data_IF_646933800209
#
_entry.id   IF_646933800209
#
_cell.length_a   1.000
_cell.length_b   1.000
_cell.length_c   1.000
_cell.angle_alpha   90.00
_cell.angle_beta   90.00
_cell.angle_gamma   90.00
#
_symmetry.space_group_name_H-M   'P 1'
#
loop_
_entity.id
_entity.type
_entity.pdbx_description
1 polymer ?
#
# COMPACT_ATOMS: atom_id res chain seq x y z
N UNK A 1 -8.50 -7.69 20.94
CA UNK A 1 -8.69 -8.62 20.44
C UNK A 1 -7.55 -9.19 19.63
N UNK A 2 -7.63 -11.02 19.88
CA UNK A 2 -6.66 -11.48 19.13
C UNK A 2 -6.96 -11.89 18.12
N UNK A 3 -5.68 -11.95 17.01
CA UNK A 3 -6.24 -12.44 15.60
C UNK A 3 -5.97 -14.00 15.82
N UNK A 4 -6.63 -14.92 14.51
CA UNK A 4 -6.07 -15.74 14.20
C UNK A 4 -5.12 -16.09 13.82
N UNK A 5 -4.25 -17.32 14.32
CA UNK A 5 -3.26 -17.95 14.01
C UNK A 5 -2.89 -18.38 12.14
N UNK A 6 -3.13 -17.82 11.25
CA UNK A 6 -3.05 -18.49 10.47
C UNK A 6 -1.75 -18.58 9.36
N UNK A 7 -0.74 -17.25 9.81
CA UNK A 7 0.41 -17.15 8.93
C UNK A 7 1.51 -17.33 10.27
N UNK A 8 2.76 -17.47 10.05
CA UNK A 8 4.09 -17.49 10.77
C UNK A 8 4.72 -16.25 10.56
N UNK A 9 4.61 -15.78 11.78
CA UNK A 9 4.94 -13.97 11.84
C UNK A 9 6.25 -13.73 11.61
N UNK A 10 7.00 -12.88 11.09
CA UNK A 10 8.08 -12.53 11.57
C UNK A 10 8.28 -11.33 12.53
N UNK A 11 9.34 -11.46 13.65
CA UNK A 11 8.78 -10.05 14.55
C UNK A 11 9.70 -8.93 14.41
N UNK A 12 9.26 -7.98 13.21
CA UNK A 12 9.42 -7.13 12.46
C UNK A 12 7.90 -6.14 12.47
N UNK A 13 8.09 -4.84 12.60
CA UNK A 13 6.99 -4.00 12.53
C UNK A 13 7.05 -2.66 12.05
N UNK A 14 6.90 -2.88 10.54
CA UNK A 14 7.60 -1.63 9.89
C UNK A 14 6.42 -0.78 9.97
N UNK A 15 6.87 0.97 9.90
CA UNK A 15 6.69 1.90 10.14
C UNK A 15 6.72 2.68 9.08
N UNK A 16 7.24 2.87 7.92
CA UNK A 16 7.60 3.76 7.26
C UNK A 16 8.34 2.49 5.88
N UNK A 17 7.65 2.84 4.64
CA UNK A 17 8.75 2.53 3.40
C UNK A 17 8.00 3.35 2.38
N UNK A 18 9.66 2.95 1.78
CA UNK A 18 9.78 3.72 0.36
C UNK A 18 10.38 3.36 -1.02
N UNK A 19 10.07 2.90 -2.15
CA UNK A 19 10.85 2.50 -3.12
C UNK A 19 11.11 1.02 -2.76
N UNK A 20 12.54 0.65 -2.64
CA UNK A 20 12.71 -0.75 -2.44
C UNK A 20 12.72 -0.86 -0.93
N UNK A 21 12.83 0.16 -0.06
CA UNK A 21 12.82 -0.31 1.66
C UNK A 21 12.17 -0.33 2.75
N UNK A 22 12.03 -0.12 3.25
CA UNK A 22 11.44 -0.34 5.03
C UNK A 22 12.33 -0.17 5.74
N UNK A 23 11.80 0.72 6.91
CA UNK A 23 11.92 1.24 8.15
C UNK A 23 10.98 0.27 9.32
N UNK A 24 11.76 -0.29 10.21
CA UNK A 24 10.82 -0.73 11.65
C UNK A 24 10.87 0.15 12.54
N UNK A 25 9.74 0.16 13.92
CA UNK A 25 9.70 1.08 14.63
C UNK A 25 11.10 1.12 15.40
N UNK A 26 11.89 0.52 15.26
CA UNK A 26 13.52 0.53 15.87
C UNK A 26 14.26 1.60 15.25
N UNK A 27 13.53 1.68 13.92
CA UNK A 27 14.17 2.59 12.59
C UNK A 27 15.81 1.75 11.80
N UNK A 28 15.63 0.61 12.14
CA UNK A 28 16.05 -0.45 11.14
C UNK A 28 15.97 -0.61 9.70
N UNK A 29 16.29 -0.21 9.13
CA UNK A 29 16.24 -0.06 7.52
C UNK A 29 16.26 -2.08 7.14
N UNK A 30 15.66 -2.30 6.19
CA UNK A 30 15.45 -3.28 5.29
C UNK A 30 15.50 -3.56 4.05
N UNK A 31 16.32 -3.51 3.18
CA UNK A 31 15.80 -4.18 1.89
C UNK A 31 14.87 -4.99 1.24
N UNK A 32 13.93 -4.29 0.96
CA UNK A 32 12.51 -5.39 0.62
C UNK A 32 12.96 -6.26 -0.98
N UNK A 33 12.83 -7.32 -0.87
CA UNK A 33 13.47 -8.63 -2.31
C UNK A 33 11.90 -9.30 -1.97
N UNK A 34 11.37 -9.14 -0.94
CA UNK A 34 10.27 -10.04 -1.15
C UNK A 34 8.63 -9.56 -2.42
N UNK A 35 9.15 -7.49 -1.48
CA UNK A 35 7.96 -7.31 -2.33
C UNK A 35 6.59 -7.52 -2.01
N UNK A 36 6.27 -8.24 -0.96
CA UNK A 36 4.63 -8.35 -0.22
C UNK A 36 3.80 -9.47 -1.81
N UNK A 37 4.24 -10.83 -1.66
CA UNK A 37 3.96 -11.59 -2.96
C UNK A 37 3.86 -10.76 -4.25
N UNK A 38 5.03 -10.51 -4.44
CA UNK A 38 5.02 -9.56 -5.82
C UNK A 38 4.06 -7.95 -5.93
N UNK A 39 2.85 -8.17 -4.82
CA UNK A 39 2.02 -6.87 -5.23
C UNK A 39 2.99 -5.13 -5.39
N UNK A 40 4.08 -4.98 -4.29
CA UNK A 40 4.40 -3.25 -4.54
C UNK A 40 5.53 -3.34 -6.05
N UNK A 41 5.04 -3.68 -6.78
CA UNK A 41 5.87 -3.69 -8.21
C UNK A 41 6.62 -2.24 -8.47
N UNK A 42 5.94 -1.16 -7.73
CA UNK A 42 6.36 0.38 -8.45
C UNK A 42 7.16 0.57 -7.05
N UNK A 43 7.49 -0.04 -6.22
CA UNK A 43 7.83 0.31 -4.80
C UNK A 43 7.13 0.39 -4.02
N UNK A 44 7.50 0.88 -2.23
CA UNK A 44 6.56 1.28 -1.49
C UNK A 44 6.31 2.61 -1.71
N UNK A 45 5.68 3.22 -1.45
CA UNK A 45 4.82 4.57 -1.56
C UNK A 45 5.24 5.67 -2.96
N UNK A 46 5.15 4.84 -3.55
CA UNK A 46 5.55 5.84 -4.63
C UNK A 46 4.65 7.35 -5.13
N UNK A 47 5.44 8.43 -5.28
CA UNK A 47 5.28 9.97 -5.38
C UNK A 47 3.73 9.81 -6.06
N UNK A 48 4.01 9.56 -7.04
CA UNK A 48 2.93 9.00 -8.31
C UNK A 48 1.61 8.58 -7.62
N UNK A 49 1.58 7.42 -7.45
CA UNK A 49 0.72 6.74 -6.78
C UNK A 49 0.00 7.05 -5.59
N UNK A 50 0.52 7.52 -4.37
CA UNK A 50 -0.02 8.60 -3.69
C UNK A 50 -0.47 9.30 -3.57
N UNK A 51 -0.06 10.36 -4.49
CA UNK A 51 -0.60 11.51 -5.33
C UNK A 51 -2.36 10.95 -5.72
N UNK A 52 -2.18 10.17 -6.57
CA UNK A 52 -3.16 10.31 -7.37
C UNK A 52 -4.60 9.34 -6.64
N UNK A 53 -4.05 8.23 -5.76
CA UNK A 53 -5.00 7.80 -4.85
C UNK A 53 -5.66 9.12 -4.24
N UNK A 54 -4.83 9.86 -3.59
CA UNK A 54 -5.12 10.80 -2.38
C UNK A 54 -6.28 11.93 -3.27
N UNK A 55 -5.95 12.25 -3.93
CA UNK A 55 -6.59 13.27 -5.24
C UNK A 55 -8.18 12.82 -5.45
N UNK A 56 -8.16 11.37 -5.98
CA UNK A 56 -9.25 10.35 -5.72
C UNK A 56 -10.14 10.11 -4.87
N UNK A 57 -9.74 10.09 -3.73
CA UNK A 57 -10.38 10.07 -2.40
C UNK A 57 -10.67 11.35 -1.72
N UNK A 58 -10.05 12.26 -1.88
CA UNK A 58 -10.54 14.12 -2.17
C UNK A 58 -11.62 14.28 -2.87
N UNK A 59 -11.88 14.03 -4.13
CA UNK A 59 -13.01 13.87 -4.90
C UNK A 59 -14.11 13.26 -4.28
N UNK A 60 -13.93 12.29 -4.71
CA UNK A 60 -14.62 10.94 -4.62
C UNK A 60 -14.39 9.57 -4.19
N UNK A 61 -14.38 8.91 -2.75
CA UNK A 61 -13.88 7.61 -2.54
C UNK A 61 -14.34 6.32 -3.12
N UNK A 62 -16.04 6.21 -3.02
CA UNK A 62 -16.90 4.98 -4.05
C UNK A 62 -17.91 5.26 -4.26
N UNK A 63 -18.45 4.96 -5.82
CA UNK A 63 -19.84 5.23 -5.63
C UNK A 63 -20.35 4.07 -6.43
N UNK A 64 -21.29 3.36 -6.49
CA UNK A 64 -22.06 2.28 -7.26
C UNK A 64 -22.06 2.33 -9.52
N UNK A 65 -21.84 0.98 -9.45
CA UNK A 65 -22.00 1.36 -11.24
C UNK A 65 -23.20 1.85 -11.87
N UNK A 66 -24.15 2.01 -11.11
CA UNK A 66 -25.65 3.23 -11.04
C UNK A 66 -25.78 4.45 -12.15
N UNK A 67 -23.96 4.87 -12.07
CA UNK A 67 -24.20 6.09 -13.14
C UNK A 67 -23.20 6.07 -13.96
N UNK A 68 -22.77 7.21 -14.75
CA UNK A 68 -21.90 7.78 -15.55
C UNK A 68 -20.56 7.79 -15.45
N UNK A 69 -19.63 7.64 -15.09
CA UNK A 69 -18.16 7.90 -15.04
C UNK A 69 -17.24 8.11 -15.76
N UNK A 70 -16.51 8.98 -16.27
CA UNK A 70 -15.78 9.02 -17.25
C UNK A 70 -14.69 8.68 -17.09
N UNK A 71 -13.90 8.52 -15.72
CA UNK A 71 -12.86 7.64 -15.37
C UNK A 71 -12.76 6.33 -16.15
N UNK A 72 -14.25 5.73 -15.60
CA UNK A 72 -14.74 4.07 -16.07
C UNK A 72 -14.48 3.60 -17.62
N UNK A 73 -14.54 4.93 -18.62
CA UNK A 73 -14.49 4.56 -19.80
C UNK A 73 -13.13 4.01 -20.73
N UNK A 74 -11.80 4.20 -20.38
CA UNK A 74 -11.06 3.91 -20.66
C UNK A 74 -10.27 2.55 -20.28
#
# INVERSE_FOLDING_TARGET
MKNFDVYPLFNIEPVKAQGSYLWDKNGVQYLDLYGGHAVISIGHSHPHYVQKISDQLNKIGFYSNSVQISLQEE
#
